data_IF_682630019979
#
_entry.id   IF_682630019979
#
_cell.length_a   1.000
_cell.length_b   1.000
_cell.length_c   1.000
_cell.angle_alpha   90.00
_cell.angle_beta   90.00
_cell.angle_gamma   90.00
#
_symmetry.space_group_name_H-M   'P 1'
#
loop_
_entity.id
_entity.type
_entity.pdbx_description
1 polymer ?
#
# COMPACT_ATOMS: atom_id res chain seq x y z
N UNK A 1 7.22 28.14 4.69
CA UNK A 1 7.58 27.90 6.23
C UNK A 1 8.44 26.80 5.88
N UNK A 2 9.44 26.86 6.65
CA UNK A 2 11.09 25.91 6.91
C UNK A 2 10.67 24.70 7.62
N UNK A 3 10.84 23.86 7.31
CA UNK A 3 10.44 22.49 8.61
C UNK A 3 12.02 22.26 9.06
N UNK A 4 11.05 22.48 10.75
CA UNK A 4 12.42 22.03 12.02
C UNK A 4 12.76 21.05 11.49
N UNK A 5 14.30 20.98 11.80
CA UNK A 5 15.13 19.56 11.73
C UNK A 5 14.94 18.26 12.62
N UNK A 6 13.99 18.65 14.01
CA UNK A 6 12.93 17.89 14.74
C UNK A 6 12.28 17.33 13.90
N UNK A 7 11.00 17.96 13.28
CA UNK A 7 10.08 17.36 12.32
C UNK A 7 10.51 16.44 11.95
N UNK A 8 11.93 16.72 10.51
CA UNK A 8 12.24 16.30 9.55
C UNK A 8 12.74 14.54 10.08
N UNK A 9 13.69 14.65 11.70
CA UNK A 9 13.78 13.61 12.05
C UNK A 9 12.90 12.63 12.65
N UNK A 10 12.00 13.08 12.80
CA UNK A 10 10.70 12.42 13.30
C UNK A 10 10.05 11.74 12.14
N UNK A 11 9.87 12.35 10.52
CA UNK A 11 9.56 11.73 9.82
C UNK A 11 10.06 10.82 9.37
N UNK A 12 11.89 11.26 9.22
CA UNK A 12 12.90 9.85 8.74
C UNK A 12 12.64 8.61 9.67
N UNK A 13 12.27 8.62 11.32
CA UNK A 13 12.09 7.57 12.26
C UNK A 13 10.76 7.16 11.35
N UNK A 14 9.76 7.85 11.33
CA UNK A 14 8.38 6.93 10.52
C UNK A 14 8.74 6.20 9.70
N UNK A 15 9.72 6.56 8.88
CA UNK A 15 9.93 6.52 7.37
C UNK A 15 10.41 4.86 7.67
N UNK A 16 11.48 4.83 8.81
CA UNK A 16 12.30 3.65 9.21
C UNK A 16 11.27 2.58 9.80
N UNK A 17 10.18 2.93 10.32
CA UNK A 17 9.22 2.11 11.24
C UNK A 17 8.47 1.90 9.86
N UNK A 18 7.63 2.51 9.01
CA UNK A 18 7.17 2.31 7.87
C UNK A 18 7.99 0.81 6.99
N UNK A 19 9.27 0.72 6.58
CA UNK A 19 9.77 -0.08 6.44
C UNK A 19 9.99 -1.42 6.59
N UNK A 20 10.19 -1.13 8.31
CA UNK A 20 10.11 -2.28 9.40
C UNK A 20 8.74 -3.29 9.33
N UNK A 21 7.85 -2.52 9.28
CA UNK A 21 6.74 -2.84 9.00
C UNK A 21 5.92 -3.45 7.80
N UNK A 22 6.47 -2.77 6.53
CA UNK A 22 6.39 -3.71 4.94
C UNK A 22 6.82 -4.64 4.97
N UNK A 23 8.47 -5.06 5.51
CA UNK A 23 8.95 -5.96 5.43
C UNK A 23 8.80 -7.18 6.59
N UNK A 24 8.28 -6.85 7.75
CA UNK A 24 8.06 -8.05 8.48
C UNK A 24 6.08 -8.40 8.89
N UNK A 25 5.47 -7.54 9.90
CA UNK A 25 4.25 -8.06 10.33
C UNK A 25 3.08 -7.59 9.54
N UNK A 26 3.25 -6.08 8.67
CA UNK A 26 2.01 -5.00 7.63
C UNK A 26 1.36 -4.73 8.54
N UNK A 27 1.33 -4.45 10.02
CA UNK A 27 0.44 -4.05 10.86
C UNK A 27 -0.49 -2.58 9.97
N UNK A 28 -0.02 -1.69 9.14
CA UNK A 28 -0.52 -0.63 8.61
C UNK A 28 0.69 0.58 8.65
N UNK A 29 1.52 0.83 9.56
CA UNK A 29 1.98 1.76 9.13
C UNK A 29 3.01 2.28 8.02
N UNK A 30 3.45 1.19 7.29
CA UNK A 30 3.78 1.44 5.62
C UNK A 30 3.08 1.76 5.06
N UNK A 31 1.50 1.56 5.19
CA UNK A 31 0.68 1.97 4.45
C UNK A 31 0.56 4.15 3.95
N UNK A 32 0.04 3.99 2.78
CA UNK A 32 -0.40 6.02 2.57
C UNK A 32 -0.87 6.54 3.09
N UNK A 33 -1.89 5.85 3.81
CA UNK A 33 -3.15 6.23 5.11
C UNK A 33 -2.87 6.83 6.06
N UNK A 34 -1.71 5.71 6.85
CA UNK A 34 -1.39 5.96 8.54
C UNK A 34 0.19 6.90 7.65
N UNK A 35 0.92 7.30 6.80
CA UNK A 35 2.13 7.58 6.35
C UNK A 35 1.59 9.52 6.42
N UNK A 36 0.66 9.47 5.42
CA UNK A 36 -0.09 10.97 5.16
C UNK A 36 -0.86 11.41 6.42
N UNK A 37 -1.06 10.91 7.17
CA UNK A 37 -2.23 11.07 8.67
C UNK A 37 -1.16 11.63 9.37
N UNK A 38 -0.02 10.68 9.01
CA UNK A 38 1.11 11.20 10.71
C UNK A 38 1.83 12.55 10.51
N UNK A 39 1.94 12.48 9.22
CA UNK A 39 3.01 13.79 8.43
C UNK A 39 2.09 14.65 8.54
N UNK A 40 0.96 14.95 8.51
CA UNK A 40 -0.03 15.85 8.82
C UNK A 40 -0.64 15.95 10.34
N UNK A 41 -0.66 15.09 10.81
CA UNK A 41 -0.86 15.50 12.22
C UNK A 41 1.07 15.70 13.18
N UNK A 42 1.96 15.90 12.55
CA UNK A 42 3.41 16.41 12.81
C UNK A 42 3.35 17.87 12.43
N UNK A 43 2.96 17.77 11.21
CA UNK A 43 2.93 19.23 10.47
C UNK A 43 1.56 20.19 10.81
N UNK A 44 0.81 19.93 12.03
CA UNK A 44 -0.51 20.73 12.04
C UNK A 44 -1.63 20.89 11.16
N UNK A 45 -1.60 19.45 10.44
CA UNK A 45 -2.91 19.66 9.40
C UNK A 45 -3.36 18.30 8.96
N UNK A 46 -3.60 17.69 10.34
CA UNK A 46 -3.93 16.32 9.75
C UNK A 46 -5.46 16.10 8.98
N UNK A 47 -6.03 17.44 8.55
CA UNK A 47 -7.05 16.98 7.85
C UNK A 47 -6.92 16.69 5.98
N UNK A 48 -5.73 17.08 6.10
CA UNK A 48 -4.72 17.52 4.81
C UNK A 48 -4.15 15.81 4.30
N UNK A 49 -3.73 15.50 5.28
CA UNK A 49 -3.13 14.59 5.52
C UNK A 49 -3.80 13.39 5.25
N UNK A 50 -4.64 12.86 6.15
CA UNK A 50 -5.76 12.39 5.92
C UNK A 50 -6.57 12.15 4.79
N UNK A 51 -7.01 13.20 3.77
CA UNK A 51 -7.41 13.14 2.67
C UNK A 51 -6.30 12.97 1.74
N UNK A 52 -4.67 13.52 1.64
CA UNK A 52 -3.76 12.41 0.82
C UNK A 52 -4.01 11.23 1.11
N UNK A 53 -3.70 10.78 2.43
CA UNK A 53 -3.57 9.08 2.51
C UNK A 53 -4.43 8.43 2.14
N UNK A 54 -5.99 8.26 2.49
CA UNK A 54 -6.94 8.09 1.91
C UNK A 54 -7.37 7.63 0.91
N UNK A 55 -6.92 8.88 -0.18
CA UNK A 55 -6.73 8.81 -1.76
C UNK A 55 -6.01 7.92 -2.39
N UNK A 56 -4.47 7.90 -1.95
CA UNK A 56 -3.40 7.18 -1.86
C UNK A 56 -3.82 5.75 -1.69
N UNK A 57 -4.22 5.66 -0.65
CA UNK A 57 -4.35 4.41 0.01
C UNK A 57 -5.70 3.37 -1.22
N UNK A 58 -6.52 4.03 -1.47
CA UNK A 58 -7.42 3.73 -2.62
C UNK A 58 -6.60 3.41 -4.14
N UNK A 59 -5.47 4.05 -4.29
CA UNK A 59 -4.47 4.06 -5.30
C UNK A 59 -3.73 2.53 -5.07
N UNK A 60 -3.84 2.30 -4.07
CA UNK A 60 -2.59 0.82 -3.60
C UNK A 60 -3.88 -0.49 -3.77
N UNK A 61 -4.75 -0.10 -3.79
CA UNK A 61 -6.12 -1.46 -3.63
C UNK A 61 -6.01 -2.30 -4.74
N UNK A 62 -5.58 -3.39 -4.50
CA UNK A 62 -5.01 -4.56 -5.59
C UNK A 62 -3.66 -4.47 -6.04
N UNK A 63 -2.97 -3.56 -6.09
CA UNK A 63 -1.97 -2.78 -6.56
C UNK A 63 -0.76 -4.15 -5.01
N UNK A 64 0.25 -5.02 -5.48
CA UNK A 64 0.91 -5.72 -4.81
C UNK A 64 2.32 -6.28 -5.50
N UNK A 65 3.36 -6.30 -5.18
CA UNK A 65 4.79 -6.65 -5.40
C UNK A 65 4.79 -8.49 -5.81
N UNK A 66 3.31 -9.16 -6.80
CA UNK A 66 3.12 -10.20 -7.31
C UNK A 66 4.76 -10.49 -8.15
N UNK A 67 5.17 -11.72 -8.32
CA UNK A 67 6.53 -12.21 -8.88
C UNK A 67 7.35 -11.36 -8.83
N UNK A 68 7.46 -10.55 -8.12
CA UNK A 68 8.68 -9.19 -7.70
C UNK A 68 8.46 -7.92 -8.90
N UNK A 69 7.31 -7.67 -9.19
CA UNK A 69 6.85 -6.82 -9.43
C UNK A 69 7.18 -5.49 -9.01
N UNK A 70 7.83 -4.27 -9.78
CA UNK A 70 8.17 -2.79 -9.00
C UNK A 70 7.31 -1.86 -8.83
N UNK A 71 6.43 -1.66 -7.41
CA UNK A 71 5.61 -0.88 -7.32
C UNK A 71 5.85 0.48 -7.02
N UNK A 72 5.31 1.92 -7.19
CA UNK A 72 5.83 3.10 -6.44
C UNK A 72 5.91 2.94 -5.02
N UNK A 73 6.76 4.53 -4.51
CA UNK A 73 6.79 3.86 -3.37
C UNK A 73 5.68 4.96 -3.02
N UNK A 74 5.09 4.86 -2.31
CA UNK A 74 3.61 5.49 -1.95
C UNK A 74 3.58 6.09 -0.09
N UNK A 75 4.74 4.94 0.29
CA UNK A 75 5.12 5.40 1.94
C UNK A 75 5.92 6.81 1.85
N UNK A 76 6.78 7.16 0.77
CA UNK A 76 7.36 8.31 0.84
C UNK A 76 6.87 9.26 0.20
N UNK A 77 6.33 8.46 -0.83
CA UNK A 77 5.34 9.55 -1.64
C UNK A 77 4.36 10.15 -0.97
N UNK A 78 3.53 9.33 0.45
CA UNK A 78 2.62 10.10 1.11
C UNK A 78 3.38 11.24 1.88
N UNK A 79 4.06 10.61 2.14
CA UNK A 79 5.33 11.41 3.62
C UNK A 79 5.59 13.08 2.72
N UNK A 80 6.02 12.82 1.88
CA UNK A 80 6.90 14.19 0.89
C UNK A 80 5.08 14.96 0.20
N UNK A 81 4.55 14.48 -0.45
CA UNK A 81 3.26 15.02 -0.97
C UNK A 81 2.63 15.57 0.17
N UNK A 82 2.11 14.71 1.08
CA UNK A 82 1.63 15.88 2.23
C UNK A 82 2.30 16.49 2.73
N UNK A 83 3.67 16.48 3.31
CA UNK A 83 4.63 17.47 3.44
C UNK A 83 4.29 19.12 2.97
N UNK A 84 4.39 18.57 1.43
CA UNK A 84 4.71 19.88 0.59
C UNK A 84 3.13 20.42 0.16
N UNK A 85 2.23 20.12 0.14
CA UNK A 85 1.07 20.43 0.25
C UNK A 85 0.77 21.31 1.79
N UNK A 86 1.58 20.71 2.75
CA UNK A 86 1.08 21.60 3.81
C UNK A 86 2.24 22.45 3.51
N UNK A 87 3.61 22.67 3.45
CA UNK A 87 4.31 23.70 3.49
C UNK A 87 3.86 24.87 2.20
N UNK A 88 3.28 24.37 1.22
CA UNK A 88 2.88 25.21 0.01
C UNK A 88 1.55 25.84 0.67
N UNK A 89 0.87 25.23 1.53
CA UNK A 89 -0.81 25.76 1.72
C UNK A 89 -1.71 25.61 0.48
N UNK A 90 -1.20 24.43 -0.84
CA UNK A 90 -2.04 24.13 -2.22
C UNK A 90 -2.90 23.29 -1.47
N UNK A 91 -3.48 22.57 -0.64
CA UNK A 91 -4.27 21.88 -0.41
C UNK A 91 -3.85 20.11 -0.48
N UNK A 92 -4.83 19.40 -0.54
CA UNK A 92 -4.63 17.74 -0.67
C UNK A 92 -4.15 17.69 -2.44
N UNK A 93 -5.24 18.02 -3.01
CA UNK A 93 -5.20 17.65 -4.44
C UNK A 93 -3.30 17.91 -5.02
N UNK A 94 -3.14 19.15 -4.61
CA UNK A 94 -1.72 19.42 -4.40
C UNK A 94 -0.81 18.65 -4.41
N UNK A 95 -0.72 17.57 -3.10
CA UNK A 95 -0.21 16.78 -2.63
C UNK A 95 -0.25 15.55 -3.09
N UNK A 96 -1.23 15.02 -3.59
CA UNK A 96 -1.66 14.08 -4.43
C UNK A 96 -1.05 13.96 -5.90
N UNK A 97 -1.06 15.04 -6.44
CA UNK A 97 -1.06 15.28 -7.47
C UNK A 97 1.16 15.76 -7.62
N UNK A 98 1.81 15.50 -6.59
CA UNK A 98 3.20 15.43 -6.29
C UNK A 98 3.49 13.85 -5.66
N UNK A 99 2.91 13.88 -4.82
CA UNK A 99 2.85 11.86 -4.02
C UNK A 99 3.45 11.10 -5.25
N UNK A 100 2.43 10.88 -6.24
CA UNK A 100 2.32 10.07 -7.33
C UNK A 100 3.93 9.95 -7.98
N UNK A 101 4.39 10.91 -9.02
CA UNK A 101 5.37 11.39 -10.02
C UNK A 101 6.61 11.14 -8.81
N UNK A 102 6.52 11.52 -7.31
CA UNK A 102 7.78 11.30 -6.29
C UNK A 102 7.85 9.46 -6.10
N UNK A 103 6.74 9.20 -5.80
CA UNK A 103 6.63 7.70 -5.80
C UNK A 103 7.11 6.50 -6.73
N UNK A 104 6.96 7.47 -8.08
CA UNK A 104 7.58 6.35 -9.49
C UNK A 104 8.74 6.43 -9.34
N UNK A 105 9.60 8.04 -8.89
CA UNK A 105 10.52 8.16 -9.43
C UNK A 105 11.66 7.07 -8.20
N UNK A 106 11.15 6.85 -6.61
CA UNK A 106 11.80 6.28 -5.78
C UNK A 106 11.61 5.22 -5.86
N UNK A 107 11.03 4.66 -6.50
CA UNK A 107 11.03 2.87 -7.67
C UNK A 107 12.46 2.82 -7.80
N UNK A 108 12.97 3.56 -8.46
CA UNK A 108 14.66 3.31 -8.99
C UNK A 108 15.28 2.91 -8.04
N UNK A 109 15.17 4.00 -6.45
CA UNK A 109 15.86 3.54 -5.76
C UNK A 109 15.89 2.24 -4.92
N UNK A 110 14.32 1.98 -5.03
CA UNK A 110 14.05 0.38 -4.15
C UNK A 110 14.76 -0.59 -5.18
N UNK A 111 14.97 -0.35 -6.49
CA UNK A 111 15.73 -1.53 -7.26
C UNK A 111 17.06 -1.50 -6.92
N UNK A 112 18.01 -0.32 -6.62
CA UNK A 112 19.18 -0.02 -6.05
C UNK A 112 19.28 -0.93 -4.98
N UNK A 113 18.00 -0.61 -4.01
CA UNK A 113 18.09 -1.49 -2.57
C UNK A 113 17.86 -2.75 -2.48
N UNK A 114 17.45 -3.34 -3.67
CA UNK A 114 16.85 -4.71 -4.07
C UNK A 114 18.50 -5.10 -4.17
N UNK A 115 19.42 -4.64 -5.46
CA UNK A 115 19.84 -4.83 -5.51
C UNK A 115 21.37 -5.28 -4.92
N UNK A 116 21.85 -3.83 -3.83
CA UNK A 116 22.39 -3.89 -2.74
C UNK A 116 22.37 -5.30 -2.00
N UNK A 117 20.50 -5.68 -1.60
CA UNK A 117 20.33 -6.69 -0.83
C UNK A 117 20.95 -8.03 -1.41
N UNK A 118 21.46 -8.20 -2.85
CA UNK A 118 21.57 -9.24 -3.45
C UNK A 118 22.94 -10.24 -2.68
N UNK A 119 23.77 -9.10 -2.05
CA UNK A 119 25.07 -8.81 -1.57
C UNK A 119 24.80 -10.13 -0.20
N UNK A 120 23.65 -9.54 0.34
CA UNK A 120 23.56 -10.31 1.42
C UNK A 120 22.84 -11.31 1.30
N UNK A 121 21.92 -11.49 0.08
CA UNK A 121 21.29 -13.02 -0.12
C UNK A 121 22.77 -14.25 -0.46
N UNK A 122 23.62 -13.87 -1.16
CA UNK A 122 24.24 -14.83 -1.62
C UNK A 122 25.55 -14.98 0.13
N UNK A 123 25.48 -14.28 0.59
CA UNK A 123 25.91 -14.45 2.12
C UNK A 123 25.16 -15.07 2.76
N UNK A 124 23.90 -15.19 3.05
CA UNK A 124 23.44 -15.83 3.79
C UNK A 124 23.40 -17.45 2.97
N UNK A 125 23.15 -17.54 1.42
CA UNK A 125 23.16 -19.11 1.21
C UNK A 125 24.31 -19.29 1.70
N UNK A 126 25.61 -18.87 1.48
CA UNK A 126 26.86 -19.54 1.84
C UNK A 126 27.01 -19.71 3.40
N UNK A 127 26.59 -18.95 4.40
CA UNK A 127 26.32 -19.50 5.29
C UNK A 127 24.72 -20.70 5.76
N UNK A 128 24.24 -20.48 4.85
CA UNK A 128 23.58 -21.76 5.29
C UNK A 128 23.39 -22.94 4.95
N UNK A 129 25.18 -23.18 3.71
CA UNK A 129 25.67 -24.66 3.04
C UNK A 129 26.18 -24.94 4.40
N UNK A 130 27.51 -24.12 4.73
CA UNK A 130 28.09 -24.22 6.02
C UNK A 130 27.46 -24.73 7.51
N UNK A 131 26.06 -24.64 7.21
CA UNK A 131 25.22 -24.96 8.57
C UNK A 131 24.84 -23.87 9.82
N UNK A 132 25.73 -23.01 9.29
CA UNK A 132 25.86 -21.92 10.27
C UNK A 132 24.82 -20.23 10.51
N UNK A 133 23.24 -21.22 10.88
CA UNK A 133 22.66 -20.21 11.49
C UNK A 133 22.60 -18.93 11.61
N UNK A 134 23.38 -18.66 12.84
CA UNK A 134 23.29 -17.30 13.19
C UNK A 134 24.17 -16.48 11.85
N UNK A 135 24.91 -16.69 11.56
CA UNK A 135 25.21 -15.94 9.92
C UNK A 135 23.91 -16.02 9.49
N UNK A 136 23.13 -16.77 8.90
CA UNK A 136 22.03 -16.74 7.60
C UNK A 136 21.44 -15.24 8.75
N UNK A 137 20.72 -15.38 9.78
CA UNK A 137 20.13 -14.83 10.68
C UNK A 137 20.53 -13.01 10.28
N UNK A 138 22.30 -12.99 10.98
CA UNK A 138 23.02 -11.96 10.49
C UNK A 138 22.83 -10.86 8.96
N UNK A 139 22.35 -11.96 8.45
CA UNK A 139 22.23 -11.63 7.24
C UNK A 139 20.91 -10.92 6.56
N UNK A 140 20.08 -11.59 7.61
CA UNK A 140 18.40 -11.60 7.23
C UNK A 140 18.36 -9.60 7.99
N UNK A 141 19.15 -9.42 8.71
CA UNK A 141 18.81 -8.28 9.77
C UNK A 141 19.86 -7.02 8.80
N UNK A 142 21.06 -7.52 8.51
CA UNK A 142 21.55 -7.28 7.43
C UNK A 142 20.84 -6.30 6.71
N UNK A 143 19.95 -7.07 5.96
CA UNK A 143 19.40 -7.11 4.56
C UNK A 143 18.49 -5.88 4.85
N UNK A 144 18.04 -4.95 5.82
CA UNK A 144 16.51 -4.09 6.69
C UNK A 144 17.85 -2.78 6.35
N UNK A 145 18.99 -2.89 6.22
CA UNK A 145 19.85 -1.33 6.03
C UNK A 145 19.58 -0.63 4.41
N UNK A 146 19.67 -1.30 3.27
CA UNK A 146 19.75 -1.48 2.20
C UNK A 146 18.38 -0.61 1.73
N UNK A 147 17.40 -1.19 2.34
CA UNK A 147 15.69 -1.36 2.28
C UNK A 147 15.10 0.41 3.47
N UNK A 148 15.66 0.39 4.01
CA UNK A 148 15.83 1.65 4.78
C UNK A 148 16.61 2.79 4.25
N UNK A 149 17.71 2.17 3.99
CA UNK A 149 18.51 3.92 3.23
C UNK A 149 17.41 4.34 2.48
N UNK A 150 17.57 3.69 1.26
CA UNK A 150 17.12 3.62 0.34
C UNK A 150 16.01 4.66 0.06
N UNK A 151 14.83 4.60 0.93
CA UNK A 151 13.87 5.70 1.52
C UNK A 151 14.09 6.79 2.19
N UNK A 152 14.94 6.54 3.53
CA UNK A 152 14.97 7.63 4.39
C UNK A 152 16.14 8.80 4.36
N UNK A 153 17.05 8.08 2.99
CA UNK A 153 17.36 9.79 2.57
C UNK A 153 16.68 10.25 1.53
N UNK A 154 16.21 10.14 0.59
CA UNK A 154 15.43 10.78 -0.39
C UNK A 154 14.50 11.48 0.66
N UNK A 155 13.67 10.77 1.57
CA UNK A 155 13.03 11.71 2.66
C UNK A 155 13.41 12.80 3.05
N UNK A 156 14.15 12.42 3.81
CA UNK A 156 15.22 13.67 4.36
C UNK A 156 15.65 14.39 3.75
N UNK A 157 16.68 14.18 2.43
CA UNK A 157 16.82 15.63 1.37
C UNK A 157 15.44 15.90 0.82
N UNK A 158 14.48 15.18 0.51
CA UNK A 158 13.57 15.79 -0.38
C UNK A 158 12.83 16.84 0.71
N UNK A 159 13.08 16.76 2.60
CA UNK A 159 12.21 17.56 3.96
C UNK A 159 13.31 18.75 3.82
N UNK A 160 14.12 18.33 3.73
CA UNK A 160 15.16 19.17 4.07
C UNK A 160 15.52 20.23 3.42
N UNK A 161 15.45 19.76 1.88
CA UNK A 161 15.06 21.20 0.76
C UNK A 161 13.89 21.71 0.38
N UNK A 162 12.69 20.88 1.69
CA UNK A 162 11.39 20.64 0.92
C UNK A 162 10.94 21.97 0.50
N UNK A 163 11.17 23.31 0.58
CA UNK A 163 11.03 25.21 0.35
C UNK A 163 11.56 24.98 -1.06
N UNK A 164 12.54 24.86 -1.34
CA UNK A 164 12.84 24.98 -2.57
C UNK A 164 12.53 23.49 -3.35
N UNK A 165 12.78 22.40 -3.21
CA UNK A 165 11.58 21.86 -3.76
C UNK A 165 10.29 22.22 -4.48
N UNK A 166 9.37 22.84 -3.44
CA UNK A 166 8.23 23.49 -3.77
C UNK A 166 8.14 24.25 -4.83
N UNK A 167 9.21 25.81 -4.54
CA UNK A 167 9.57 26.40 -5.39
C UNK A 167 9.92 25.99 -7.11
N UNK A 168 10.89 25.03 -6.96
CA UNK A 168 11.12 24.60 -8.05
C UNK A 168 9.87 23.91 -8.74
N UNK A 169 9.92 23.01 -8.27
CA UNK A 169 8.23 22.69 -8.70
C UNK A 169 7.31 23.83 -9.49
N UNK A 170 7.07 24.54 -8.54
CA UNK A 170 5.90 25.84 -9.07
C UNK A 170 6.52 26.44 -10.26
N UNK A 171 7.81 26.98 -10.39
CA UNK A 171 8.47 27.68 -11.34
C UNK A 171 8.56 26.80 -12.31
N UNK A 172 8.99 25.59 -12.56
CA UNK A 172 9.48 24.96 -13.80
C UNK A 172 8.28 23.94 -14.38
N UNK A 173 7.46 23.76 -13.26
CA UNK A 173 6.35 22.82 -13.84
C UNK A 173 5.10 23.76 -14.76
N UNK A 174 4.72 23.62 -15.85
CA UNK A 174 3.47 24.30 -16.48
C UNK A 174 2.74 23.74 -15.61
N UNK A 175 1.64 24.74 -15.16
CA UNK A 175 -0.11 24.72 -14.40
C UNK A 175 -0.74 23.62 -15.55
N UNK A 176 -0.64 23.67 -17.14
CA UNK A 176 -1.26 22.50 -17.54
C UNK A 176 -0.51 20.62 -17.30
N UNK A 177 0.57 20.76 -17.37
CA UNK A 177 1.28 19.62 -16.48
C UNK A 177 0.49 19.24 -15.09
N UNK A 178 0.76 20.35 -14.25
CA UNK A 178 0.29 20.41 -13.12
C UNK A 178 -1.38 19.80 -12.98
N UNK A 179 -2.14 20.19 -13.83
CA UNK A 179 -3.34 20.34 -13.77
C UNK A 179 -3.70 18.26 -14.21
N UNK A 180 -2.84 18.09 -15.03
CA UNK A 180 -2.72 16.63 -15.88
C UNK A 180 -3.06 15.98 -14.50
N UNK A 181 -1.60 16.09 -13.64
CA UNK A 181 -1.23 15.23 -12.49
C UNK A 181 -2.44 15.17 -11.43
N UNK A 182 -3.23 16.57 -11.55
CA UNK A 182 -4.40 16.65 -10.55
C UNK A 182 -5.63 15.38 -11.20
N UNK A 183 -5.91 15.94 -12.43
CA UNK A 183 -6.74 14.71 -13.15
C UNK A 183 -6.44 13.41 -13.01
N UNK A 184 -4.74 12.95 -13.20
CA UNK A 184 -4.36 11.81 -13.48
C UNK A 184 -4.52 11.15 -11.86
N UNK A 185 -4.28 12.13 -11.07
CA UNK A 185 -4.40 11.38 -9.29
C UNK A 185 -6.04 11.32 -9.04
N UNK A 186 -7.06 11.65 -9.68
CA UNK A 186 -8.46 12.16 -9.52
C UNK A 186 -8.81 10.40 -9.82
N UNK A 187 -8.27 9.98 -11.12
CA UNK A 187 -8.55 8.78 -11.81
C UNK A 187 -7.96 7.46 -11.26
N UNK A 188 -6.97 7.57 -10.90
CA UNK A 188 -5.56 6.63 -9.97
C UNK A 188 -6.97 5.49 -8.79
N UNK A 189 -7.38 6.53 -7.87
CA UNK A 189 -8.29 5.89 -7.33
C UNK A 189 -9.17 4.28 -7.94
N UNK A 190 -9.68 5.10 -8.96
CA UNK A 190 -10.58 4.16 -9.87
C UNK A 190 -10.14 2.72 -10.33
N UNK A 191 -8.91 3.29 -10.37
CA UNK A 191 -7.85 2.53 -11.63
C UNK A 191 -7.28 1.28 -10.19
N UNK A 192 -7.03 1.73 -9.12
CA UNK A 192 -7.21 0.73 -7.71
C UNK A 192 -8.06 -0.20 -7.70
N UNK A 193 -9.45 0.12 -7.81
CA UNK A 193 -10.53 -0.33 -7.40
C UNK A 193 -10.74 -1.21 -8.50
N UNK A 194 -10.88 -1.13 -9.73
CA UNK A 194 -10.71 -2.00 -11.10
C UNK A 194 -9.84 -2.71 -11.20
N UNK A 195 -8.74 -2.63 -10.41
CA UNK A 195 -7.57 -3.70 -10.19
C UNK A 195 -8.14 -4.81 -9.60
N UNK A 196 -8.43 -4.59 -8.17
CA UNK A 196 -8.79 -5.08 -7.40
C UNK A 196 -9.92 -5.98 -7.41
N UNK A 197 -10.92 -5.59 -8.26
CA UNK A 197 -12.03 -6.37 -8.89
C UNK A 197 -11.49 -7.33 -9.32
N UNK A 198 -10.23 -6.96 -9.92
CA UNK A 198 -9.98 -8.45 -11.12
C UNK A 198 -9.53 -9.72 -10.29
N UNK A 199 -9.41 -9.28 -9.00
CA UNK A 199 -9.15 -10.19 -8.24
C UNK A 199 -10.03 -10.95 -7.32
N UNK A 200 -11.58 -10.70 -7.28
CA UNK A 200 -12.40 -10.99 -7.13
C UNK A 200 -13.17 -11.35 -7.56
N UNK A 201 -13.92 -12.70 -7.76
CA UNK A 201 -14.64 -13.48 -8.56
C UNK A 201 -15.93 -12.90 -8.72
N UNK A 202 -16.06 -11.72 -9.50
CA UNK A 202 -16.64 -10.86 -9.76
C UNK A 202 -18.30 -11.44 -10.60
N UNK A 203 -17.79 -12.45 -11.43
CA UNK A 203 -18.91 -13.66 -12.39
C UNK A 203 -19.75 -14.25 -11.74
N UNK A 204 -19.13 -14.29 -9.95
CA UNK A 204 -20.26 -15.11 -9.12
C UNK A 204 -21.08 -14.45 -8.53
N UNK A 205 -20.26 -13.09 -8.14
CA UNK A 205 -21.38 -12.27 -7.17
C UNK A 205 -21.59 -11.06 -7.57
N UNK A 206 -21.31 -10.83 -9.32
CA UNK A 206 -21.91 -9.69 -9.48
C UNK A 206 -23.20 -9.27 -9.31
N UNK A 207 -24.15 -9.97 -8.88
CA UNK A 207 -25.93 -9.15 -8.34
C UNK A 207 -25.28 -8.13 -7.06
N UNK A 208 -24.00 -8.79 -6.11
CA UNK A 208 -23.88 -8.02 -4.92
C UNK A 208 -23.29 -6.41 -5.40
N UNK A 209 -22.38 -6.75 -5.94
CA UNK A 209 -21.81 -5.41 -7.13
C UNK A 209 -23.02 -4.50 -7.38
N UNK A 210 -23.86 -4.93 -8.43
CA UNK A 210 -24.76 -4.18 -8.68
C UNK A 210 -25.91 -3.43 -7.51
N UNK A 211 -25.84 -4.16 -6.36
CA UNK A 211 -26.64 -3.60 -5.46
C UNK A 211 -25.89 -2.20 -4.86
N UNK A 212 -24.59 -3.15 -4.19
CA UNK A 212 -23.70 -1.82 -3.52
C UNK A 212 -23.64 -0.65 -4.75
N UNK A 213 -23.27 -0.99 -6.38
CA UNK A 213 -23.47 0.75 -7.08
C UNK A 213 -24.58 0.96 -7.19
N UNK A 214 -26.05 0.27 -7.31
CA UNK A 214 -27.40 1.05 -6.81
C UNK A 214 -27.14 2.39 -6.12
N UNK A 215 -26.89 1.62 -4.69
CA UNK A 215 -26.80 2.40 -3.20
C UNK A 215 -26.18 3.66 -3.37
N UNK A 216 -24.55 3.49 -3.99
CA UNK A 216 -24.06 4.38 -3.97
C UNK A 216 -24.39 5.63 -4.85
N UNK A 217 -24.46 4.91 -6.18
CA UNK A 217 -25.13 5.87 -7.44
C UNK A 217 -26.30 6.93 -7.20
N UNK A 218 -27.36 6.00 -6.53
CA UNK A 218 -28.42 7.06 -5.82
C UNK A 218 -28.72 7.19 -4.63
N UNK A 219 -28.10 6.41 -3.82
CA UNK A 219 -28.85 6.69 -2.26
C UNK A 219 -27.15 7.53 -1.70
N UNK A 220 -26.55 8.02 -2.61
CA UNK A 220 -24.87 8.88 -1.86
C UNK A 220 -25.62 10.09 -1.08
N UNK A 221 -27.22 10.33 -1.31
CA UNK A 221 -27.22 11.60 -0.41
C UNK A 221 -27.79 11.06 0.62
N UNK A 222 -28.35 10.09 0.88
CA UNK A 222 -28.70 9.43 2.23
C UNK A 222 -27.96 8.24 2.66
N UNK A 223 -26.92 7.75 2.26
CA UNK A 223 -26.18 6.66 2.74
C UNK A 223 -24.80 7.01 2.28
N UNK A 224 -23.97 7.40 3.43
CA UNK A 224 -22.76 7.55 3.65
C UNK A 224 -22.03 5.96 3.00
N UNK A 225 -20.69 6.22 2.18
CA UNK A 225 -20.03 4.34 1.78
C UNK A 225 -19.73 3.98 3.27
N UNK A 226 -20.24 4.29 4.70
CA UNK A 226 -19.47 3.29 5.74
C UNK A 226 -20.97 2.39 5.62
N UNK A 227 -21.85 3.19 5.64
CA UNK A 227 -23.58 2.14 5.73
C UNK A 227 -23.41 1.32 4.71
N UNK A 228 -23.20 1.69 3.25
CA UNK A 228 -23.53 0.77 2.43
C UNK A 228 -22.29 -0.46 2.33
N UNK A 229 -20.96 -0.27 3.07
CA UNK A 229 -20.25 -1.00 3.67
C UNK A 229 -20.58 -2.37 4.18
N UNK A 230 -21.37 -1.91 5.81
CA UNK A 230 -21.71 -2.56 6.60
C UNK A 230 -22.98 -3.39 6.20
N UNK A 231 -23.98 -3.01 5.39
CA UNK A 231 -24.86 -3.70 4.70
C UNK A 231 -24.13 -4.60 3.81
N UNK A 232 -23.11 -4.61 3.26
CA UNK A 232 -22.37 -5.42 2.19
C UNK A 232 -21.52 -6.78 2.91
N UNK A 233 -21.24 -6.25 4.51
CA UNK A 233 -20.76 -6.89 5.54
C UNK A 233 -21.75 -7.74 5.56
N UNK A 234 -22.86 -7.37 6.27
CA UNK A 234 -24.06 -8.16 6.66
C UNK A 234 -25.01 -9.07 5.94
N UNK A 235 -24.67 -8.97 4.51
CA UNK A 235 -25.39 -9.60 3.36
C UNK A 235 -23.90 -11.30 3.69
N UNK A 236 -23.17 -10.27 3.70
CA UNK A 236 -22.03 -11.36 3.75
C UNK A 236 -21.90 -12.35 4.73
N UNK A 237 -21.66 -12.35 5.48
CA UNK A 237 -22.48 -12.81 6.90
C UNK A 237 -23.66 -14.16 6.71
N UNK A 238 -24.64 -13.14 6.05
CA UNK A 238 -26.21 -14.50 6.22
C UNK A 238 -25.83 -15.31 5.12
N UNK A 239 -24.93 -14.82 3.89
CA UNK A 239 -24.23 -15.78 2.84
C UNK A 239 -23.34 -17.13 3.58
N UNK A 240 -22.99 -16.98 4.43
CA UNK A 240 -21.77 -17.68 4.98
C UNK A 240 -22.49 -18.63 5.76
N UNK A 241 -23.64 -17.96 6.61
CA UNK A 241 -24.29 -18.53 7.63
C UNK A 241 -25.34 -19.53 7.12
N UNK A 242 -26.19 -19.03 5.79
CA UNK A 242 -26.84 -19.56 4.74
C UNK A 242 -26.12 -20.89 4.06
N UNK A 243 -24.69 -20.77 3.77
CA UNK A 243 -23.75 -21.98 3.21
C UNK A 243 -23.61 -22.95 3.82
N UNK A 244 -22.72 -22.67 5.18
CA UNK A 244 -22.48 -22.87 6.33
C UNK A 244 -23.42 -24.13 6.88
N UNK A 245 -24.79 -23.61 6.77
CA UNK A 245 -25.86 -24.45 7.18
C UNK A 245 -26.37 -25.71 5.79
N UNK A 246 -25.79 -25.49 4.75
CA UNK A 246 -26.70 -26.57 3.94
C UNK A 246 -25.23 -27.71 3.72
N UNK A 247 -24.61 -27.08 4.21
CA UNK A 247 -22.96 -28.41 4.40
C UNK A 247 -23.12 -29.30 5.11
N UNK A 248 -23.85 -28.62 6.44
CA UNK A 248 -23.75 -29.85 7.98
C UNK A 248 -25.41 -30.98 7.20
N UNK A 249 -26.58 -30.36 6.48
CA UNK A 249 -26.94 -31.57 6.07
C UNK A 249 -26.98 -32.39 4.99
N UNK A 250 -25.40 -32.85 4.71
CA UNK A 250 -25.28 -33.54 3.77
C UNK A 250 -24.22 -34.34 4.34
N UNK A 251 -23.84 -34.35 5.16
CA UNK A 251 -23.05 -35.52 6.42
C UNK A 251 -23.50 -36.47 7.09
N UNK A 252 -24.92 -37.02 6.56
CA UNK A 252 -25.85 -38.11 7.44
C UNK A 252 -26.54 -38.76 6.39
N UNK A 253 -25.14 -39.53 5.78
CA UNK A 253 -25.35 -40.55 5.11
C UNK A 253 -23.90 -41.17 4.83
N UNK A 254 -24.25 -42.30 5.69
CA UNK A 254 -23.32 -43.90 5.12
C UNK A 254 -22.27 -44.04 4.55
N UNK A 255 -20.95 -43.63 5.43
CA UNK A 255 -19.44 -44.23 4.81
C UNK A 255 -19.86 -45.74 4.75
N UNK A 256 -19.19 -45.60 3.17
CA UNK A 256 -19.46 -47.02 2.25
C UNK A 256 -17.33 -47.04 2.43
N UNK A 257 -17.30 -47.88 3.34
CA UNK A 257 -15.68 -48.32 3.46
C UNK A 257 -15.71 -49.42 1.73
N UNK A 258 -15.48 -48.57 0.40
CA UNK A 258 -14.52 -49.64 -0.47
C UNK A 258 -13.31 -49.77 -0.10
N UNK A 259 -13.28 -51.22 -0.35
CA UNK A 259 -12.00 -51.68 -0.04
C UNK A 259 -11.13 -52.17 -0.58
N UNK A 260 -9.82 -51.85 -0.62
CA UNK A 260 -8.32 -52.17 -0.89
C UNK A 260 -8.12 -52.60 -2.63
N UNK A 261 -7.99 -51.54 -3.96
CA UNK A 261 -7.45 -51.87 -4.77
C UNK A 261 -6.16 -51.45 -4.75
N UNK A 262 -5.22 -52.56 -4.95
CA UNK A 262 -3.55 -52.27 -4.76
C UNK A 262 -3.47 -51.54 -6.48
N UNK A 263 -3.06 -50.55 -6.16
CA UNK A 263 -1.93 -49.94 -7.05
C UNK A 263 -0.50 -50.91 -7.23
N UNK A 264 -0.51 -51.81 -8.29
CA UNK A 264 0.52 -52.23 -9.09
C UNK A 264 1.62 -50.93 -9.51
N UNK A 265 2.87 -51.01 -8.76
CA UNK A 265 4.01 -50.07 -9.72
C UNK A 265 4.68 -50.66 -10.45
N UNK A 266 4.41 -50.64 -11.53
CA UNK A 266 5.38 -51.35 -12.52
C UNK A 266 6.63 -50.41 -12.80
N UNK A 267 7.54 -51.12 -12.61
CA UNK A 267 9.39 -50.38 -12.94
C UNK A 267 9.98 -49.56 -14.14
#
# INVERSE_FOLDING_TARGET
MTVSIGIILILCLYTVVGVLDQISIQIGPYTPLFAATFTGLVLGDVQTGLMIGATLQLMTLGVATYGGATVPDFLSGAIMGTAYAIISGKGAEYGIGVAVPIGLLLTQLDILGRMANTFFQHKADRYAEEGNYKGVERCNVLGIFPWTISRVIPVFIGLAFGEQVVNAINNWIPIWVMNGLKAAGAILPAMGIAILMRYLPIKTYWPYFIIGFVLLAYGAQFFSVLVVALVGLALAAIYVMNHNKGGAATTSGTVIYEDDEEVEIDD
#
